data_IF_425352449030
#
_entry.id   IF_425352449030
#
_cell.length_a   1.000
_cell.length_b   1.000
_cell.length_c   1.000
_cell.angle_alpha   90.00
_cell.angle_beta   90.00
_cell.angle_gamma   90.00
#
_symmetry.space_group_name_H-M   'P 1'
#
loop_
_entity.id
_entity.type
_entity.pdbx_description
1 polymer ?
#
# COMPACT_ATOMS: atom_id res chain seq x y z
N UNK A 1 -24.92 -13.15 43.58
CA UNK A 1 -25.28 -13.45 42.80
C UNK A 1 -25.12 -12.56 41.25
N UNK A 2 -26.36 -11.36 41.64
CA UNK A 2 -26.42 -10.22 40.29
C UNK A 2 -25.37 -9.58 40.00
N UNK A 3 -24.65 -8.79 41.10
CA UNK A 3 -23.76 -8.36 40.34
C UNK A 3 -22.67 -8.95 39.88
N UNK A 4 -21.88 -10.25 40.08
CA UNK A 4 -21.23 -10.62 38.72
C UNK A 4 -21.65 -11.13 37.55
N UNK A 5 -23.11 -11.37 37.56
CA UNK A 5 -23.70 -11.41 36.15
C UNK A 5 -23.64 -10.66 35.16
N UNK A 6 -23.52 -9.10 35.91
CA UNK A 6 -23.25 -7.87 35.08
C UNK A 6 -21.83 -7.44 34.60
N UNK A 7 -20.68 -7.96 35.40
CA UNK A 7 -19.63 -7.96 34.96
C UNK A 7 -19.15 -9.01 34.03
N UNK A 8 -19.77 -10.02 33.83
CA UNK A 8 -19.19 -11.11 32.92
C UNK A 8 -20.45 -10.74 31.47
N UNK A 9 -20.93 -9.90 32.00
CA UNK A 9 -21.48 -9.35 30.15
C UNK A 9 -21.33 -8.21 29.75
N UNK A 10 -20.76 -7.42 30.50
CA UNK A 10 -19.64 -6.23 30.38
C UNK A 10 -18.89 -6.51 29.22
N UNK A 11 -17.97 -7.60 30.53
CA UNK A 11 -16.97 -7.83 29.26
C UNK A 11 -16.83 -9.09 27.83
N UNK A 12 -18.25 -9.63 28.18
CA UNK A 12 -18.44 -10.31 26.69
C UNK A 12 -18.89 -9.53 25.40
N UNK A 13 -19.09 -8.23 26.18
CA UNK A 13 -19.35 -7.28 25.19
C UNK A 13 -17.75 -6.36 24.68
N UNK A 14 -16.99 -6.52 25.30
CA UNK A 14 -15.94 -5.83 24.83
C UNK A 14 -14.98 -6.61 24.02
N UNK A 15 -15.25 -7.97 23.30
CA UNK A 15 -14.50 -9.19 22.78
C UNK A 15 -15.25 -8.64 20.89
N UNK A 16 -16.41 -7.92 20.85
CA UNK A 16 -16.97 -8.14 19.40
C UNK A 16 -16.78 -7.07 18.91
N UNK A 17 -15.64 -6.22 18.96
CA UNK A 17 -14.50 -5.16 18.35
C UNK A 17 -13.82 -6.05 17.76
N UNK A 18 -14.32 -6.71 16.35
CA UNK A 18 -13.64 -7.48 15.30
C UNK A 18 -12.80 -6.28 14.59
N UNK A 19 -11.33 -6.83 14.13
CA UNK A 19 -10.56 -6.77 12.82
C UNK A 19 -11.88 -5.73 12.27
N UNK A 20 -11.37 -4.81 11.77
CA UNK A 20 -12.08 -3.91 10.36
C UNK A 20 -11.18 -4.43 9.09
N UNK A 21 -11.52 -5.94 8.58
CA UNK A 21 -10.83 -6.43 7.66
C UNK A 21 -11.33 -5.49 6.54
N UNK A 22 -10.64 -5.02 5.57
CA UNK A 22 -10.70 -4.86 4.21
C UNK A 22 -9.92 -5.69 3.05
N UNK A 23 -10.80 -5.22 2.08
CA UNK A 23 -10.43 -6.29 0.92
C UNK A 23 -9.75 -5.28 -0.16
N UNK A 24 -8.11 -5.74 -0.16
CA UNK A 24 -6.99 -5.48 -0.66
C UNK A 24 -6.84 -6.60 -2.01
N UNK A 25 -7.40 -7.39 -2.30
CA UNK A 25 -7.53 -8.23 -3.27
C UNK A 25 -8.44 -7.71 -4.53
N UNK A 26 -8.81 -6.27 -4.50
CA UNK A 26 -9.76 -6.36 -5.50
C UNK A 26 -9.46 -5.79 -7.05
N UNK A 27 -7.82 -5.80 -7.25
CA UNK A 27 -6.90 -5.91 -8.24
C UNK A 27 -7.00 -6.89 -9.33
N UNK A 28 -6.55 -6.93 -10.81
CA UNK A 28 -6.22 -8.33 -11.26
C UNK A 28 -5.23 -8.70 -10.87
N UNK A 29 -5.01 -9.77 -10.21
CA UNK A 29 -3.39 -10.10 -10.14
C UNK A 29 -2.50 -10.36 -10.93
N UNK A 30 -1.45 -9.28 -11.44
CA UNK A 30 -0.04 -9.03 -12.19
C UNK A 30 1.05 -9.55 -11.30
N UNK A 31 1.94 -10.07 -12.37
CA UNK A 31 3.62 -10.37 -12.15
C UNK A 31 3.91 -9.23 -11.60
N UNK A 32 4.09 -9.06 -10.40
CA UNK A 32 5.42 -7.37 -10.12
C UNK A 32 7.03 -8.30 -9.86
N UNK A 33 8.19 -7.68 -10.34
CA UNK A 33 9.41 -7.82 -9.90
C UNK A 33 9.94 -6.63 -10.40
N UNK A 34 10.44 -6.12 -9.38
CA UNK A 34 11.44 -4.80 -9.72
C UNK A 34 12.73 -4.88 -8.53
N UNK A 35 13.63 -4.97 -9.06
CA UNK A 35 15.09 -5.06 -8.37
C UNK A 35 15.66 -3.49 -8.15
N UNK A 36 15.58 -3.19 -7.11
CA UNK A 36 16.87 -1.87 -6.78
C UNK A 36 18.21 -2.57 -6.00
N UNK A 37 19.23 -2.21 -7.12
CA UNK A 37 20.56 -2.43 -5.93
C UNK A 37 21.08 -1.58 -5.22
N UNK A 38 21.48 -2.45 -3.99
CA UNK A 38 21.92 -1.61 -3.01
C UNK A 38 22.98 -0.08 -3.73
N UNK A 39 23.65 -0.16 -4.86
CA UNK A 39 24.11 1.02 -5.10
C UNK A 39 23.15 1.95 -5.80
N UNK A 40 22.17 1.55 -6.24
CA UNK A 40 21.01 2.68 -6.50
C UNK A 40 19.89 2.95 -5.75
N UNK A 41 19.93 2.28 -4.37
CA UNK A 41 18.96 2.57 -3.14
C UNK A 41 19.07 4.70 -3.09
N UNK A 42 19.86 4.84 -3.20
CA UNK A 42 20.25 6.34 -2.63
C UNK A 42 19.30 7.33 -3.63
N UNK A 43 19.11 6.74 -4.72
CA UNK A 43 18.22 7.02 -5.72
C UNK A 43 16.90 6.69 -6.38
N UNK A 44 17.05 5.84 -5.83
CA UNK A 44 15.66 5.34 -6.40
C UNK A 44 14.92 4.32 -4.89
N UNK A 45 15.67 4.45 -3.70
CA UNK A 45 15.09 4.19 -2.47
C UNK A 45 14.01 4.89 -1.90
N UNK A 46 13.78 4.65 -0.55
CA UNK A 46 13.17 5.34 0.20
C UNK A 46 13.86 5.45 1.36
N UNK A 47 14.42 6.65 2.14
CA UNK A 47 14.79 6.82 3.15
C UNK A 47 14.56 7.23 4.93
N UNK A 48 13.32 8.02 4.66
CA UNK A 48 12.84 8.17 6.08
C UNK A 48 11.23 8.18 5.83
N UNK A 49 10.56 8.62 7.07
CA UNK A 49 9.06 8.28 7.24
C UNK A 49 8.31 9.56 6.26
N UNK A 50 6.94 8.88 5.55
CA UNK A 50 6.11 9.77 4.48
C UNK A 50 7.02 9.74 3.30
N UNK A 51 8.59 9.40 2.67
CA UNK A 51 8.99 9.11 1.53
C UNK A 51 8.55 8.27 0.75
N UNK A 52 8.02 8.32 -0.71
CA UNK A 52 7.62 7.54 -1.53
C UNK A 52 8.17 7.35 -2.93
N UNK A 53 8.20 6.69 -3.45
CA UNK A 53 8.89 6.68 -5.20
C UNK A 53 8.27 5.82 -5.70
N UNK A 54 7.79 5.84 -6.84
CA UNK A 54 6.52 4.91 -8.07
C UNK A 54 7.88 4.59 -9.36
N UNK A 55 7.07 3.13 -9.57
CA UNK A 55 7.71 2.56 -10.77
C UNK A 55 6.22 2.21 -11.44
N UNK A 56 6.31 2.91 -12.60
CA UNK A 56 5.34 2.74 -13.28
C UNK A 56 5.85 2.61 -14.75
N UNK A 57 5.95 1.48 -15.64
CA UNK A 57 6.31 1.28 -17.00
C UNK A 57 6.16 2.51 -18.18
N UNK A 58 5.28 3.28 -18.00
CA UNK A 58 5.62 4.48 -19.06
C UNK A 58 6.00 5.61 -18.45
N UNK A 59 6.57 5.55 -16.95
CA UNK A 59 6.94 6.62 -16.39
C UNK A 59 7.72 6.46 -15.04
N UNK A 60 8.88 5.72 -15.80
CA UNK A 60 9.99 5.49 -14.82
C UNK A 60 10.77 6.31 -14.35
N UNK A 61 11.53 6.32 -13.06
CA UNK A 61 12.47 7.24 -12.63
C UNK A 61 13.60 8.00 -13.68
N UNK A 62 13.85 8.41 -13.94
CA UNK A 62 14.85 8.78 -14.72
C UNK A 62 16.10 8.13 -14.67
N UNK A 63 16.91 7.29 -15.29
CA UNK A 63 17.84 6.72 -15.12
C UNK A 63 18.03 5.27 -14.84
N UNK A 64 16.39 4.55 -13.91
CA UNK A 64 16.30 3.57 -13.78
C UNK A 64 15.79 2.44 -14.65
N UNK A 65 16.73 1.16 -14.37
CA UNK A 65 17.04 0.05 -15.20
C UNK A 65 15.75 -0.89 -15.55
N UNK A 66 15.01 -0.79 -16.55
CA UNK A 66 14.19 -1.93 -16.73
C UNK A 66 14.53 -3.14 -17.65
N UNK A 67 14.27 -4.23 -16.72
CA UNK A 67 15.36 -5.42 -17.72
C UNK A 67 13.70 -5.85 -17.94
N UNK A 68 13.99 -6.90 -18.78
CA UNK A 68 13.48 -8.12 -19.76
C UNK A 68 12.29 -8.57 -18.76
N UNK A 69 12.83 -9.05 -16.86
CA UNK A 69 12.34 -9.51 -16.26
C UNK A 69 11.75 -8.68 -15.49
N UNK A 70 11.74 -6.98 -15.25
CA UNK A 70 10.74 -6.15 -14.99
C UNK A 70 9.23 -6.34 -15.42
N UNK A 71 8.31 -6.22 -13.75
CA UNK A 71 6.66 -6.16 -13.82
C UNK A 71 6.50 -5.29 -12.73
N UNK A 72 5.64 -4.40 -12.95
CA UNK A 72 5.09 -3.19 -12.53
C UNK A 72 3.85 -3.31 -11.88
N UNK A 73 3.08 -4.73 -11.53
CA UNK A 73 2.06 -4.99 -11.62
C UNK A 73 0.76 -4.77 -12.34
N UNK A 74 -0.53 -4.23 -12.03
CA UNK A 74 -1.31 -3.75 -12.76
C UNK A 74 -1.32 -2.29 -13.07
N UNK A 75 -1.64 -1.19 -11.83
CA UNK A 75 -1.58 -0.23 -12.38
C UNK A 75 -0.17 0.46 -11.76
N UNK A 76 1.19 -0.08 -11.61
CA UNK A 76 2.32 0.65 -11.07
C UNK A 76 2.40 -0.01 -9.81
N UNK A 77 3.61 0.39 -9.30
CA UNK A 77 3.76 -0.30 -7.65
C UNK A 77 4.29 1.57 -7.28
N UNK A 78 3.66 1.76 -6.03
CA UNK A 78 4.48 2.75 -4.89
C UNK A 78 5.16 1.76 -4.00
N UNK A 79 6.45 2.26 -3.98
CA UNK A 79 6.96 1.98 -2.65
C UNK A 79 6.92 2.97 -1.55
N UNK A 80 7.24 2.69 -0.33
CA UNK A 80 6.55 3.64 0.84
C UNK A 80 7.16 3.07 2.05
N UNK A 81 8.07 4.50 2.99
CA UNK A 81 8.46 4.59 3.83
C UNK A 81 7.51 4.52 4.92
N UNK A 82 7.41 3.52 5.51
CA UNK A 82 6.11 3.43 6.96
C UNK A 82 6.72 4.54 8.46
N UNK A 83 6.62 4.14 9.29
CA UNK A 83 7.13 4.39 10.49
C UNK A 83 7.69 3.19 10.72
N UNK A 84 9.10 3.44 11.21
CA UNK A 84 10.33 2.90 12.14
C UNK A 84 10.89 2.30 10.63
N UNK A 85 11.10 3.42 9.79
CA UNK A 85 11.62 2.50 8.60
C UNK A 85 10.85 1.58 7.87
N UNK A 86 9.66 1.09 7.87
CA UNK A 86 9.40 -0.21 7.31
C UNK A 86 9.18 0.13 5.55
N UNK A 87 8.97 -1.07 5.14
CA UNK A 87 9.44 -0.80 3.74
C UNK A 87 7.70 -1.37 3.17
N UNK A 88 7.24 -0.31 2.39
CA UNK A 88 6.02 -0.73 2.39
C UNK A 88 5.68 -1.08 0.41
N UNK A 89 4.80 -1.28 -0.19
CA UNK A 89 4.80 -1.39 -1.60
C UNK A 89 3.35 -1.35 -1.92
N UNK A 90 2.68 -1.16 -2.84
CA UNK A 90 1.26 -1.11 -3.35
C UNK A 90 1.11 -1.43 -4.58
N UNK A 91 0.20 -1.57 -5.00
CA UNK A 91 -0.38 -1.71 -6.72
C UNK A 91 -0.90 -0.13 -6.52
N UNK A 92 -0.18 0.71 -7.70
CA UNK A 92 -0.92 2.34 -7.54
C UNK A 92 -2.46 2.35 -8.27
N UNK A 93 -2.92 1.41 -8.89
CA UNK A 93 -4.39 1.48 -9.24
C UNK A 93 -5.26 1.60 -8.24
N UNK A 94 -6.50 2.54 -8.47
CA UNK A 94 -7.32 3.06 -7.62
C UNK A 94 -8.36 1.73 -7.56
N UNK A 95 -8.41 0.74 -6.18
CA UNK A 95 -9.38 -0.20 -5.64
C UNK A 95 -11.00 0.02 -6.54
N UNK A 96 -11.07 1.24 -6.10
CA UNK A 96 -12.61 1.37 -6.99
C UNK A 96 -12.99 1.39 -8.08
N UNK A 97 -11.54 2.32 -8.59
CA UNK A 97 -11.96 2.25 -10.25
C UNK A 97 -11.60 0.64 -10.62
N UNK A 98 -10.39 -0.13 -10.53
CA UNK A 98 -9.93 -1.13 -11.04
C UNK A 98 -9.97 -0.63 -12.60
N UNK A 99 -8.97 0.41 -12.70
CA UNK A 99 -8.37 0.55 -14.12
C UNK A 99 -7.09 0.73 -13.95
N UNK A 100 -5.97 -0.03 -15.31
CA UNK A 100 -4.53 0.53 -15.08
C UNK A 100 -3.93 1.89 -15.06
N UNK A 101 -4.91 2.54 -15.43
CA UNK A 101 -4.40 3.94 -15.52
C UNK A 101 -5.20 5.23 -14.64
N UNK A 102 -5.87 4.73 -13.73
CA UNK A 102 -6.05 5.42 -12.80
C UNK A 102 -5.60 4.96 -11.62
N UNK A 103 -5.08 5.75 -11.24
CA UNK A 103 -4.10 5.62 -10.36
C UNK A 103 -4.45 6.75 -9.22
N UNK A 104 -3.67 6.02 -7.72
CA UNK A 104 -3.64 7.01 -6.34
C UNK A 104 -2.08 7.90 -6.52
N UNK A 105 -2.14 9.06 -5.98
CA UNK A 105 -1.12 10.08 -6.20
C UNK A 105 -0.78 10.04 -4.41
N UNK A 106 0.51 10.22 -4.10
CA UNK A 106 1.06 10.53 -2.94
C UNK A 106 0.87 12.29 -2.45
N UNK A 107 -0.22 12.62 -1.64
CA UNK A 107 0.08 13.72 -0.75
C UNK A 107 0.71 13.93 0.18
N UNK A 108 1.98 13.86 0.04
CA UNK A 108 3.40 14.26 0.80
C UNK A 108 3.19 14.94 2.01
N UNK A 109 2.30 15.79 2.17
CA UNK A 109 1.66 16.90 3.22
C UNK A 109 0.68 16.22 3.77
N UNK A 110 -0.21 15.71 3.41
CA UNK A 110 -1.63 15.52 4.09
C UNK A 110 -0.60 14.02 4.88
N UNK A 111 -0.11 13.24 4.12
CA UNK A 111 0.78 11.61 4.31
C UNK A 111 0.05 10.54 4.13
N UNK A 112 -0.81 10.61 3.40
CA UNK A 112 -2.09 10.00 2.86
C UNK A 112 -2.12 9.73 1.21
N UNK A 113 -2.45 8.63 0.46
CA UNK A 113 -2.88 8.65 -1.15
C UNK A 113 -4.29 8.78 -1.60
N UNK A 114 -4.08 9.32 -2.43
CA UNK A 114 -5.49 10.35 -3.36
C UNK A 114 -5.84 9.10 -4.40
N UNK A 115 -6.82 8.75 -4.56
CA UNK A 115 -7.60 8.38 -5.78
C UNK A 115 -8.46 9.62 -6.65
N UNK A 116 -7.94 10.78 -7.31
CA UNK A 116 -8.35 11.89 -8.32
C UNK A 116 -9.38 11.81 -8.56
N UNK A 117 -9.88 10.62 -9.64
CA UNK A 117 -11.16 10.35 -9.91
C UNK A 117 -12.36 9.82 -9.13
N UNK A 118 -12.21 9.40 -8.30
CA UNK A 118 -12.84 9.41 -7.08
C UNK A 118 -12.77 9.55 -5.70
N UNK A 119 -12.18 10.70 -5.53
CA UNK A 119 -11.96 11.46 -4.05
C UNK A 119 -11.66 10.39 -3.07
N UNK A 120 -11.64 9.14 -3.52
CA UNK A 120 -11.02 7.64 -2.47
C UNK A 120 -9.48 8.26 -1.41
N UNK A 121 -9.62 8.23 -0.33
CA UNK A 121 -8.08 8.31 0.33
C UNK A 121 -7.99 6.82 1.13
N UNK A 122 -6.45 6.90 0.69
CA UNK A 122 -5.92 5.29 1.52
C UNK A 122 -4.46 5.62 2.47
N UNK A 123 -4.01 5.53 3.25
CA UNK A 123 -2.94 5.09 4.37
C UNK A 123 -1.92 4.31 3.92
N UNK A 124 -1.23 4.66 2.94
CA UNK A 124 -0.06 4.26 2.59
C UNK A 124 0.82 3.86 3.22
N UNK A 125 1.20 4.73 4.73
CA UNK A 125 2.62 4.84 5.54
C UNK A 125 2.39 4.09 6.51
N UNK A 126 1.09 3.92 7.14
CA UNK A 126 1.06 3.67 8.72
C UNK A 126 -0.15 2.16 8.57
N UNK A 127 -1.19 2.19 8.00
CA UNK A 127 -2.26 1.71 7.52
C UNK A 127 -2.15 0.50 7.00
N UNK A 128 -1.31 0.06 5.97
CA UNK A 128 -1.09 -0.93 5.33
C UNK A 128 -2.36 -0.99 4.16
N UNK A 129 -2.19 0.52 3.74
CA UNK A 129 -3.12 0.56 2.64
C UNK A 129 -4.28 0.81 2.59
N UNK A 130 -4.83 0.36 4.10
CA UNK A 130 -6.17 0.69 4.18
C UNK A 130 -7.22 1.77 3.86
N UNK A 131 -8.11 1.86 3.24
CA UNK A 131 -9.15 3.25 3.04
C UNK A 131 -9.62 3.81 4.31
N UNK A 132 -8.97 5.18 3.89
CA UNK A 132 -9.29 6.13 4.87
C UNK A 132 -11.12 6.85 4.77
N UNK A 133 -11.38 7.48 3.41
CA UNK A 133 -12.26 8.22 2.98
C UNK A 133 -12.94 7.82 1.72
N UNK A 134 -14.35 8.01 1.56
CA UNK A 134 -14.82 7.88 0.22
C UNK A 134 -15.48 6.61 -0.01
N UNK A 135 -15.81 6.68 -1.23
CA UNK A 135 -16.09 5.08 -2.05
C UNK A 135 -15.77 4.08 -1.54
N UNK A 136 -14.28 4.01 -0.85
CA UNK A 136 -13.21 2.51 -0.53
C UNK A 136 -13.50 2.40 0.64
N UNK A 137 -13.81 3.58 1.75
CA UNK A 137 -14.09 3.19 3.29
C UNK A 137 -15.70 2.80 3.43
N UNK A 138 -16.30 3.32 2.34
CA UNK A 138 -17.71 2.89 2.59
C UNK A 138 -18.01 1.57 2.30
N UNK A 139 -16.77 0.81 1.35
CA UNK A 139 -16.63 -0.98 0.47
C UNK A 139 -15.90 -1.60 1.12
N UNK A 140 -15.20 -0.88 1.90
CA UNK A 140 -13.60 -1.64 2.58
C UNK A 140 -12.79 -2.01 1.57
N UNK A 141 -12.54 -1.53 0.58
CA UNK A 141 -11.38 -1.76 -0.35
C UNK A 141 -10.06 -0.69 -0.08
N UNK A 142 -9.19 -2.04 0.23
CA UNK A 142 -7.69 -1.09 0.22
C UNK A 142 -7.40 -1.48 -1.26
N UNK A 143 -5.87 -1.04 -0.75
CA UNK A 143 -4.50 -1.35 -1.99
C UNK A 143 -4.27 -2.80 -1.67
N UNK A 144 -4.03 -2.83 -2.82
CA UNK A 144 -3.01 -4.60 -3.02
C UNK A 144 -2.04 -4.09 -3.16
N UNK A 145 -1.28 -4.80 -1.53
CA UNK A 145 0.22 -4.64 -1.21
C UNK A 145 1.03 -5.63 -1.98
N UNK A 146 2.18 -5.36 -1.98
CA UNK A 146 3.22 -6.29 -2.80
C UNK A 146 4.59 -6.64 -1.36
N UNK A 147 5.15 -7.61 -1.58
CA UNK A 147 6.18 -7.88 -0.77
C UNK A 147 7.42 -6.82 -1.07
N UNK A 148 8.51 -6.48 -0.08
CA UNK A 148 9.40 -6.06 0.10
C UNK A 148 10.48 -6.71 0.60
N UNK A 149 11.47 -7.07 -0.34
CA UNK A 149 12.09 -8.44 0.45
C UNK A 149 13.53 -7.98 0.34
N UNK A 150 14.53 -7.49 1.39
CA UNK A 150 15.97 -7.39 1.59
C UNK A 150 16.78 -8.36 1.05
N UNK A 151 17.48 -8.25 0.23
CA UNK A 151 18.60 -9.49 -0.76
C UNK A 151 19.87 -9.22 -0.68
N UNK A 152 20.89 -10.09 -1.28
CA UNK A 152 22.15 -9.69 -1.03
C UNK A 152 22.78 -9.17 -1.49
N UNK A 153 21.59 -8.41 -3.06
CA UNK A 153 22.70 -7.11 -3.91
C UNK A 153 21.86 -6.15 -3.71
N UNK A 154 20.37 -5.80 -2.62
CA UNK A 154 19.36 -5.02 -2.52
C UNK A 154 17.90 -4.94 -2.42
N UNK A 155 16.98 -4.30 -2.97
CA UNK A 155 16.20 -4.79 -2.45
C UNK A 155 14.89 -5.30 -3.59
N UNK A 156 14.24 -6.32 -3.65
CA UNK A 156 13.20 -6.91 -4.21
C UNK A 156 11.61 -6.32 -4.22
N UNK A 157 11.06 -5.98 -4.54
CA UNK A 157 9.72 -5.55 -5.12
C UNK A 157 8.62 -7.02 -5.85
N UNK A 158 8.27 -7.76 -5.14
CA UNK A 158 7.28 -8.79 -5.76
C UNK A 158 6.30 -9.38 -5.06
N UNK A 159 5.18 -9.87 -5.86
CA UNK A 159 4.30 -10.81 -5.92
C UNK A 159 3.96 -11.96 -5.81
#
# INVERSE_FOLDING_TARGET
MKRILFYTFSILAFCLYGCDNYDDQRLPARPVHIEIYSAQWSVYGVHGYMESQTFVKSSLPKGFSWTANSYSGFGGVLLACGLNNELLAYDMACPIECQSNVRIEVDEEAGIAVCRKGGSTYDVFNGYGQPLSGRAQEKKYGLTSYIVTNTSTGYLISR
#
